data_IF_267781880937
#
_entry.id   IF_267781880937
#
_cell.length_a   1.000
_cell.length_b   1.000
_cell.length_c   1.000
_cell.angle_alpha   90.00
_cell.angle_beta   90.00
_cell.angle_gamma   90.00
#
_symmetry.space_group_name_H-M   'P 1'
#
loop_
_entity.id
_entity.type
_entity.pdbx_description
1 polymer ?
#
# COMPACT_ATOMS: atom_id res chain seq x y z
N UNK A 1 -13.66 50.35 57.97
CA UNK A 1 -14.83 48.93 57.20
C UNK A 1 -14.62 49.33 55.66
N UNK A 2 -13.12 48.81 54.90
CA UNK A 2 -13.56 48.68 53.48
C UNK A 2 -13.39 47.47 53.01
N UNK A 3 -14.09 47.38 52.00
CA UNK A 3 -14.61 45.89 51.39
C UNK A 3 -12.92 45.00 51.11
N UNK A 4 -12.64 44.03 51.29
CA UNK A 4 -11.37 43.05 51.38
C UNK A 4 -11.08 42.90 49.57
N UNK A 5 -10.06 43.62 49.02
CA UNK A 5 -10.16 42.78 47.74
C UNK A 5 -9.02 41.70 47.73
N UNK A 6 -9.49 40.77 47.58
CA UNK A 6 -8.49 39.60 47.76
C UNK A 6 -7.53 39.45 46.78
N UNK A 7 -6.02 39.22 46.77
CA UNK A 7 -5.17 39.34 45.97
C UNK A 7 -4.77 37.97 46.19
N UNK A 8 -4.53 37.24 44.60
CA UNK A 8 -4.12 35.49 44.41
C UNK A 8 -2.58 35.98 44.16
N UNK A 9 -1.64 35.34 44.75
CA UNK A 9 -0.70 35.81 43.89
C UNK A 9 -0.61 34.32 42.64
N UNK A 10 -0.05 35.00 41.69
CA UNK A 10 0.71 34.22 40.76
C UNK A 10 1.40 32.94 40.80
N UNK A 11 1.37 31.94 41.17
CA UNK A 11 1.90 30.72 41.64
C UNK A 11 2.57 30.41 39.44
N UNK A 12 3.73 31.00 39.44
CA UNK A 12 4.56 30.41 38.82
C UNK A 12 5.14 29.11 38.65
N UNK A 13 4.04 27.81 38.30
CA UNK A 13 4.72 26.47 38.29
C UNK A 13 5.73 26.31 37.00
N UNK A 14 6.89 25.92 37.01
CA UNK A 14 8.00 26.00 35.97
C UNK A 14 7.65 24.66 35.55
N UNK A 15 7.12 24.45 34.65
CA UNK A 15 7.01 23.18 33.66
C UNK A 15 8.51 22.62 33.45
N UNK A 16 8.95 21.70 33.88
CA UNK A 16 10.25 21.20 33.14
C UNK A 16 9.54 20.57 32.59
N UNK A 17 10.54 20.33 31.88
CA UNK A 17 10.17 19.07 30.09
C UNK A 17 10.96 17.93 31.07
N UNK A 18 9.90 16.72 31.22
CA UNK A 18 10.42 15.54 31.69
C UNK A 18 11.79 15.13 29.96
N UNK A 19 12.42 14.53 30.37
CA UNK A 19 13.52 14.09 29.22
C UNK A 19 12.54 12.51 28.44
N UNK A 20 12.64 12.84 27.34
CA UNK A 20 11.99 11.99 26.27
C UNK A 20 12.64 10.48 26.77
N UNK A 21 12.16 10.28 26.96
CA UNK A 21 11.77 7.98 27.34
C UNK A 21 11.88 7.92 25.94
N UNK A 22 13.17 7.77 25.20
CA UNK A 22 13.80 6.94 24.29
C UNK A 22 12.92 5.33 24.00
N UNK A 23 12.15 5.28 22.82
CA UNK A 23 11.96 3.41 22.89
C UNK A 23 12.69 2.42 23.63
N UNK A 24 14.04 3.24 23.20
CA UNK A 24 15.36 2.27 24.13
C UNK A 24 15.00 1.73 25.26
N UNK A 25 14.71 2.58 26.36
CA UNK A 25 14.34 2.67 27.94
C UNK A 25 12.98 1.32 28.05
N UNK A 26 12.15 1.42 27.19
CA UNK A 26 10.80 0.76 27.20
C UNK A 26 11.48 -0.88 26.56
N UNK A 27 12.23 -0.60 26.03
CA UNK A 27 12.61 -2.01 25.34
C UNK A 27 13.60 -2.78 25.91
N UNK A 28 15.03 -2.18 27.26
CA UNK A 28 15.89 -2.28 27.77
C UNK A 28 15.25 -2.73 29.23
N UNK A 29 14.04 -2.75 29.38
CA UNK A 29 13.27 -3.02 30.56
C UNK A 29 12.46 -4.36 30.10
N UNK A 30 12.69 -4.71 28.90
CA UNK A 30 11.71 -5.91 28.38
C UNK A 30 12.98 -7.08 28.49
N UNK A 31 14.50 -7.24 28.61
CA UNK A 31 15.09 -7.58 27.99
C UNK A 31 15.83 -8.07 29.17
N UNK A 32 15.58 -7.40 30.44
CA UNK A 32 16.48 -7.43 32.13
C UNK A 32 15.43 -8.55 33.04
N UNK A 33 14.52 -8.11 32.51
CA UNK A 33 13.60 -9.13 33.44
C UNK A 33 13.06 -10.32 33.07
N UNK A 34 13.27 -11.60 32.95
CA UNK A 34 13.45 -12.53 32.72
C UNK A 34 12.05 -13.52 33.40
N UNK A 35 11.37 -12.27 34.21
CA UNK A 35 10.29 -13.29 35.04
C UNK A 35 9.03 -12.83 35.48
N UNK A 36 8.53 -12.57 34.22
CA UNK A 36 6.73 -11.92 34.19
C UNK A 36 5.84 -12.50 33.21
N UNK A 37 5.85 -14.07 33.45
CA UNK A 37 5.39 -14.75 32.29
C UNK A 37 3.85 -14.91 32.71
N UNK A 38 3.22 -13.77 33.13
CA UNK A 38 1.88 -13.53 33.37
C UNK A 38 1.07 -12.27 33.31
N UNK A 39 0.56 -11.55 32.55
CA UNK A 39 -0.71 -10.75 32.46
C UNK A 39 -0.01 -9.61 31.07
N UNK A 40 0.62 -10.47 30.00
CA UNK A 40 -0.34 -9.79 28.51
C UNK A 40 -1.21 -10.70 27.57
N UNK A 41 -2.45 -10.95 28.36
CA UNK A 41 -3.15 -11.18 27.60
C UNK A 41 -4.43 -9.82 26.97
N UNK A 42 -3.33 -9.20 26.21
CA UNK A 42 -4.26 -8.58 25.08
C UNK A 42 -3.15 -8.19 23.83
N UNK A 43 -2.20 -7.80 23.62
CA UNK A 43 -1.61 -7.89 22.66
C UNK A 43 -0.30 -8.23 22.28
N UNK A 44 -0.45 -9.12 21.51
CA UNK A 44 0.59 -10.15 21.22
C UNK A 44 1.37 -9.53 19.69
N UNK A 45 2.24 -8.69 19.54
CA UNK A 45 2.70 -8.05 18.34
C UNK A 45 3.58 -9.11 17.95
N UNK A 46 3.55 -10.11 16.91
CA UNK A 46 4.18 -11.05 16.58
C UNK A 46 5.61 -10.75 16.28
N UNK A 47 6.76 -11.52 17.06
CA UNK A 47 8.25 -11.17 17.24
C UNK A 47 8.60 -10.84 16.04
N UNK A 48 8.52 -11.82 14.90
CA UNK A 48 8.58 -10.86 13.44
C UNK A 48 9.07 -9.78 12.88
N UNK A 49 7.71 -9.21 13.45
CA UNK A 49 7.41 -8.05 12.23
C UNK A 49 7.86 -7.19 13.42
N UNK A 50 8.20 -7.36 14.25
CA UNK A 50 8.68 -6.60 15.66
C UNK A 50 10.36 -6.57 15.08
N UNK A 51 10.83 -7.71 14.93
CA UNK A 51 12.33 -8.02 14.59
C UNK A 51 12.45 -7.43 13.54
N UNK A 52 11.94 -7.52 12.47
CA UNK A 52 11.83 -6.41 10.83
C UNK A 52 11.56 -4.75 11.74
N UNK A 53 10.91 -4.49 12.14
CA UNK A 53 10.81 -2.81 12.37
C UNK A 53 12.28 -2.33 13.57
N UNK A 54 12.40 -3.93 14.73
CA UNK A 54 13.64 -4.01 15.28
C UNK A 54 15.22 -3.75 14.19
N UNK A 55 15.35 -4.60 13.34
CA UNK A 55 16.07 -4.97 12.16
C UNK A 55 16.19 -3.93 11.31
N UNK A 56 15.16 -2.56 11.18
CA UNK A 56 15.69 -1.35 10.50
C UNK A 56 16.25 -0.18 11.88
N UNK A 57 15.87 -0.75 12.87
CA UNK A 57 16.43 -0.02 14.74
C UNK A 57 17.62 -0.14 14.28
N UNK A 58 18.05 -1.64 14.40
CA UNK A 58 19.03 -2.20 14.86
C UNK A 58 20.22 -2.23 13.76
N UNK A 59 20.21 -1.72 12.77
CA UNK A 59 21.38 -1.32 11.98
C UNK A 59 22.13 -0.92 12.42
N UNK A 60 23.43 -0.91 12.37
CA UNK A 60 24.43 -0.35 13.05
C UNK A 60 24.20 1.10 12.90
N UNK A 61 24.16 1.59 11.78
CA UNK A 61 23.70 2.91 11.44
C UNK A 61 22.02 2.78 10.75
N UNK A 62 20.84 2.92 12.21
CA UNK A 62 19.75 3.73 11.61
C UNK A 62 19.06 4.84 10.77
N UNK A 63 19.04 4.67 9.18
CA UNK A 63 19.00 5.57 8.35
C UNK A 63 17.99 6.62 8.65
N UNK A 64 18.39 8.02 9.50
CA UNK A 64 17.79 8.81 9.97
C UNK A 64 16.48 9.66 8.67
N UNK A 65 15.19 10.03 9.32
CA UNK A 65 14.46 10.83 8.02
C UNK A 65 15.44 11.92 7.25
N UNK A 66 15.23 12.10 5.97
CA UNK A 66 16.06 12.70 5.16
C UNK A 66 14.93 14.14 5.21
N UNK A 67 15.90 15.24 5.81
CA UNK A 67 15.48 16.42 5.69
C UNK A 67 16.28 17.40 4.99
N UNK A 68 17.49 16.94 4.36
CA UNK A 68 18.66 17.88 3.38
C UNK A 68 18.01 18.47 2.31
N UNK A 69 16.86 18.21 1.94
CA UNK A 69 16.26 18.58 0.46
C UNK A 69 16.57 17.34 -0.15
N UNK A 70 17.95 17.09 -0.66
CA UNK A 70 18.95 16.18 -1.65
C UNK A 70 18.42 14.83 -1.52
N UNK A 71 17.94 14.04 -2.65
CA UNK A 71 17.58 12.45 -2.66
C UNK A 71 18.42 11.83 -3.04
N UNK A 72 19.10 10.99 -2.28
CA UNK A 72 20.18 10.48 -2.22
C UNK A 72 19.93 9.08 -2.73
N UNK A 73 18.86 7.87 -2.94
CA UNK A 73 18.90 7.27 -3.54
C UNK A 73 17.84 7.52 -4.40
N UNK A 74 17.33 7.60 -6.27
CA UNK A 74 16.94 7.63 -6.59
C UNK A 74 16.42 6.17 -6.89
N UNK A 75 14.79 6.28 -6.88
CA UNK A 75 13.90 5.25 -6.85
C UNK A 75 12.99 5.52 -8.25
N UNK A 76 12.73 4.83 -9.43
CA UNK A 76 12.07 4.71 -10.20
C UNK A 76 10.90 3.63 -10.21
N UNK A 77 10.01 4.02 -9.88
CA UNK A 77 8.85 3.56 -9.32
C UNK A 77 8.66 1.78 -10.71
N UNK A 78 8.79 1.95 -12.12
CA UNK A 78 9.09 1.41 -13.02
C UNK A 78 9.80 0.15 -13.19
N UNK A 79 10.94 0.33 -12.27
CA UNK A 79 12.42 -0.53 -12.18
C UNK A 79 11.58 -2.03 -12.03
N UNK A 80 11.97 -3.00 -12.48
CA UNK A 80 11.74 -4.32 -11.86
C UNK A 80 12.27 -4.67 -10.28
N UNK A 81 11.86 -5.70 -9.87
CA UNK A 81 11.91 -5.68 -8.17
C UNK A 81 13.30 -6.35 -8.06
N UNK A 82 13.88 -6.78 -8.93
CA UNK A 82 15.31 -6.87 -8.69
C UNK A 82 16.16 -5.84 -8.69
N UNK A 83 15.91 -5.04 -9.37
CA UNK A 83 16.71 -3.62 -9.38
C UNK A 83 16.46 -2.85 -8.50
N UNK A 84 15.30 -3.12 -7.96
CA UNK A 84 14.92 -2.25 -6.50
C UNK A 84 15.60 -3.02 -5.43
N UNK A 85 15.79 -4.34 -5.22
CA UNK A 85 16.82 -5.10 -4.07
C UNK A 85 18.14 -4.67 -4.11
N UNK A 86 18.50 -4.78 -5.06
CA UNK A 86 20.03 -3.98 -5.48
C UNK A 86 20.18 -2.68 -4.68
N UNK A 87 19.45 -1.78 -5.00
CA UNK A 87 19.56 -0.49 -4.43
C UNK A 87 18.99 -0.45 -3.44
N UNK A 88 18.07 -1.34 -2.74
CA UNK A 88 18.04 -1.57 -1.08
C UNK A 88 19.37 -2.33 -0.66
N UNK A 89 20.00 -3.13 -1.36
CA UNK A 89 21.32 -3.63 -0.76
C UNK A 89 22.04 -2.09 -0.43
N UNK A 90 22.22 -1.44 -1.53
CA UNK A 90 22.63 0.00 -1.28
C UNK A 90 22.97 0.68 -0.17
N UNK A 91 21.45 0.70 -0.21
CA UNK A 91 20.78 1.84 0.98
C UNK A 91 21.39 1.19 2.54
N UNK A 92 21.52 -0.47 2.80
CA UNK A 92 22.06 -0.79 3.87
C UNK A 92 23.46 -0.79 3.88
N UNK A 93 24.73 -0.52 3.00
CA UNK A 93 25.89 -0.15 2.87
C UNK A 93 26.16 0.89 3.15
N UNK A 94 25.28 1.57 2.85
CA UNK A 94 25.85 3.52 2.49
C UNK A 94 25.13 3.95 3.71
N UNK A 95 23.97 3.22 4.37
CA UNK A 95 23.72 4.05 5.73
C UNK A 95 23.52 5.60 5.92
N UNK A 96 22.61 6.20 4.59
CA UNK A 96 22.55 7.51 4.39
C UNK A 96 20.87 7.73 4.58
N UNK A 97 20.83 9.11 5.20
CA UNK A 97 19.01 9.16 5.67
C UNK A 97 18.34 8.76 4.39
N UNK A 98 17.05 8.82 4.68
CA UNK A 98 16.09 8.19 3.56
C UNK A 98 14.44 8.84 4.00
N UNK A 99 14.11 8.93 2.69
CA UNK A 99 12.60 9.18 2.91
C UNK A 99 11.84 8.23 2.79
N UNK A 100 9.92 8.91 2.76
CA UNK A 100 8.99 7.68 3.20
C UNK A 100 9.35 6.26 1.39
N UNK A 101 9.65 6.68 -0.09
CA UNK A 101 9.81 5.69 -0.95
C UNK A 101 10.83 4.89 -1.13
N UNK A 102 11.82 5.52 0.02
CA UNK A 102 13.35 4.70 0.12
C UNK A 102 12.71 3.84 1.04
N UNK A 103 12.52 4.14 1.94
CA UNK A 103 11.91 2.75 3.45
C UNK A 103 10.78 1.97 3.00
N UNK A 104 10.13 2.30 1.89
CA UNK A 104 9.25 1.04 1.50
C UNK A 104 9.63 0.06 0.55
N UNK A 105 10.87 0.24 -0.22
CA UNK A 105 11.72 -0.60 -0.37
C UNK A 105 12.74 -1.46 -0.02
N UNK A 106 13.77 -0.05 1.20
CA UNK A 106 13.85 -1.15 1.96
C UNK A 106 13.26 -2.05 2.89
N UNK A 107 11.76 -1.60 2.99
CA UNK A 107 10.79 -2.65 3.74
C UNK A 107 10.86 -4.17 3.54
N UNK A 108 10.68 -4.36 2.12
CA UNK A 108 10.22 -4.63 1.12
C UNK A 108 11.76 -6.28 1.32
N UNK A 109 12.84 -5.64 0.71
CA UNK A 109 14.19 -6.07 1.48
C UNK A 109 13.95 -7.09 2.77
N UNK A 110 14.44 -6.03 3.30
CA UNK A 110 13.90 -6.89 5.21
C UNK A 110 13.44 -7.69 4.94
N UNK A 111 12.14 -8.04 5.07
CA UNK A 111 10.97 -9.15 4.63
C UNK A 111 10.84 -9.92 3.99
N UNK A 112 11.87 -10.05 3.00
CA UNK A 112 11.28 -11.08 2.07
C UNK A 112 11.35 -12.55 2.59
N UNK A 113 12.88 -12.90 3.50
CA UNK A 113 13.03 -13.92 4.10
C UNK A 113 11.73 -14.26 5.32
N UNK A 114 10.54 -13.45 5.19
CA UNK A 114 9.61 -13.97 5.93
C UNK A 114 7.82 -14.11 4.70
N UNK A 115 7.61 -15.32 4.73
CA UNK A 115 6.72 -15.38 3.62
C UNK A 115 5.42 -15.69 4.01
N UNK A 116 5.40 -15.57 5.42
CA UNK A 116 4.04 -15.69 5.71
C UNK A 116 3.46 -14.02 6.12
N UNK A 117 4.38 -13.26 5.66
CA UNK A 117 4.20 -12.04 6.08
C UNK A 117 3.98 -10.91 4.43
N UNK A 118 2.76 -10.71 4.07
CA UNK A 118 2.17 -10.39 3.27
C UNK A 118 2.65 -9.02 2.79
N UNK A 119 3.20 -7.69 1.78
CA UNK A 119 3.70 -6.39 1.79
C UNK A 119 2.86 -6.20 0.49
N UNK A 120 2.50 -4.95 0.53
CA UNK A 120 1.85 -3.83 -0.10
C UNK A 120 1.80 -2.83 -0.22
N UNK A 121 2.11 -1.89 -1.00
CA UNK A 121 2.45 -0.15 -0.86
C UNK A 121 1.16 0.27 -0.46
N UNK A 122 1.06 1.31 0.13
CA UNK A 122 -0.35 2.23 0.70
C UNK A 122 -0.07 3.64 0.19
N UNK A 123 -0.18 4.68 -0.56
CA UNK A 123 0.13 5.90 -1.19
C UNK A 123 -0.86 6.85 -0.61
N UNK A 124 -0.77 7.84 -0.04
CA UNK A 124 -2.02 8.91 0.56
C UNK A 124 -1.36 10.07 -0.19
N UNK A 125 -2.57 10.66 -0.47
CA UNK A 125 -2.56 11.99 -1.54
C UNK A 125 -3.62 12.93 0.18
N UNK A 126 -2.61 13.60 0.24
CA UNK A 126 -3.52 14.71 1.25
C UNK A 126 -3.57 15.98 0.96
N UNK A 127 -4.01 17.22 1.83
CA UNK A 127 -4.19 18.88 0.85
C UNK A 127 -4.35 19.59 2.96
N UNK A 128 -2.81 20.31 2.48
CA UNK A 128 -2.97 21.13 4.10
C UNK A 128 -2.30 22.46 3.49
N UNK A 129 -2.94 23.98 3.76
CA UNK A 129 -2.33 24.87 3.36
C UNK A 129 -2.19 25.22 1.87
N UNK A 130 -3.31 25.01 0.97
CA UNK A 130 -3.29 25.05 -0.80
C UNK A 130 -2.36 24.43 -1.11
N UNK A 131 -1.90 23.16 -0.38
CA UNK A 131 -0.93 22.29 -1.09
C UNK A 131 -1.22 20.66 -0.84
N UNK A 132 -0.86 20.34 -2.35
CA UNK A 132 -0.93 18.86 -2.23
C UNK A 132 0.14 18.18 -1.75
N UNK A 133 0.05 17.09 -0.38
CA UNK A 133 1.02 16.04 0.08
C UNK A 133 1.08 14.90 -0.37
N UNK A 134 1.99 13.95 -0.79
CA UNK A 134 2.35 12.49 -0.79
C UNK A 134 3.06 11.90 -0.10
N UNK A 135 2.60 10.57 0.74
CA UNK A 135 3.23 9.97 1.43
C UNK A 135 3.04 8.53 0.88
N UNK A 136 3.64 7.92 1.33
CA UNK A 136 3.55 5.98 1.57
C UNK A 136 4.17 5.37 2.29
N UNK A 137 3.80 4.44 2.59
CA UNK A 137 4.15 3.18 3.89
C UNK A 137 3.84 1.99 3.05
N UNK A 138 4.62 0.77 3.79
CA UNK A 138 4.60 -0.63 3.12
C UNK A 138 3.65 -0.84 4.31
N UNK A 139 2.19 -1.14 3.72
CA UNK A 139 1.06 -2.37 3.84
C UNK A 139 2.11 -3.44 4.50
N UNK A 140 1.47 -4.30 5.77
CA UNK A 140 1.82 -5.58 5.99
C UNK A 140 0.28 -6.06 6.50
N UNK A 141 0.32 -7.40 6.55
CA UNK A 141 -0.59 -8.42 6.65
C UNK A 141 0.02 -9.84 7.10
N UNK A 142 -0.01 -10.01 8.50
CA UNK A 142 0.50 -10.61 9.27
C UNK A 142 -0.60 -11.72 10.03
N UNK A 143 -0.92 -12.99 9.52
CA UNK A 143 -1.67 -13.79 10.44
C UNK A 143 -2.93 -13.31 10.37
N UNK A 144 -3.40 -12.74 9.16
CA UNK A 144 -5.09 -12.34 9.30
C UNK A 144 -5.26 -10.32 10.05
N UNK A 145 -3.95 -10.14 10.50
CA UNK A 145 -4.01 -8.64 11.05
C UNK A 145 -3.24 -8.07 10.30
N UNK A 146 -3.19 -6.31 10.15
CA UNK A 146 -2.88 -5.13 9.24
C UNK A 146 -2.28 -4.28 10.20
N UNK A 147 -0.65 -3.80 9.44
CA UNK A 147 -0.02 -3.02 10.12
C UNK A 147 0.52 -2.41 8.84
N UNK A 148 1.77 -2.03 9.71
CA UNK A 148 2.61 -0.89 8.57
C UNK A 148 4.03 -0.26 8.66
N UNK A 149 4.84 -0.94 8.19
CA UNK A 149 6.62 0.08 7.65
C UNK A 149 6.88 1.33 7.23
N UNK A 150 7.47 1.54 7.25
CA UNK A 150 7.43 3.25 6.64
C UNK A 150 8.82 3.98 7.20
N UNK A 151 8.80 5.34 6.73
CA UNK A 151 9.71 6.18 7.19
C UNK A 151 8.28 7.60 7.68
N UNK A 152 8.37 8.71 7.97
CA UNK A 152 7.59 9.63 7.86
C UNK A 152 8.42 10.79 9.05
N UNK A 153 8.09 12.07 8.62
CA UNK A 153 8.42 13.17 10.01
C UNK A 153 8.01 13.10 11.51
N UNK A 154 6.98 12.19 10.88
CA UNK A 154 5.83 12.02 12.35
C UNK A 154 5.74 10.75 12.48
N UNK A 155 5.82 10.69 13.76
CA UNK A 155 5.76 8.88 14.27
C UNK A 155 4.59 8.33 14.12
N UNK A 156 3.46 9.30 14.26
CA UNK A 156 2.64 8.25 13.82
C UNK A 156 1.56 8.34 12.53
N UNK A 157 2.32 8.78 11.17
CA UNK A 157 2.71 8.80 10.27
C UNK A 157 3.56 7.01 9.65
N UNK A 158 3.70 6.82 10.48
CA UNK A 158 5.02 5.45 9.77
C UNK A 158 5.16 4.05 10.17
N UNK A 159 5.30 3.95 11.19
CA UNK A 159 5.24 2.55 11.93
C UNK A 159 4.36 2.26 12.85
N UNK A 160 3.04 0.72 12.28
CA UNK A 160 1.69 0.42 13.22
C UNK A 160 1.72 -0.83 13.29
N UNK A 161 1.85 -1.23 14.56
CA UNK A 161 2.37 -2.58 14.22
C UNK A 161 0.88 -3.33 13.94
N UNK A 162 1.12 -5.21 13.15
CA UNK A 162 0.26 -5.80 12.63
C UNK A 162 -1.06 -6.01 14.07
N UNK A 163 -1.61 -5.38 14.27
CA UNK A 163 -2.54 -5.31 15.33
C UNK A 163 -4.09 -5.27 14.79
N UNK A 164 -4.31 -4.54 13.67
CA UNK A 164 -5.68 -4.28 13.39
C UNK A 164 -6.26 -5.24 12.65
N UNK A 165 -7.42 -5.19 12.74
CA UNK A 165 -8.23 -6.88 12.58
C UNK A 165 -8.61 -6.55 11.09
N UNK A 166 -8.79 -5.12 10.49
CA UNK A 166 -9.32 -5.12 8.92
C UNK A 166 -8.09 -3.94 8.36
N UNK A 167 -8.28 -4.03 6.94
CA UNK A 167 -7.52 -3.21 6.32
C UNK A 167 -7.84 -1.14 6.54
N UNK A 168 -9.03 -1.40 6.82
CA UNK A 168 -10.12 -0.07 7.14
C UNK A 168 -9.74 0.45 8.09
N UNK A 169 -9.44 -0.24 9.13
CA UNK A 169 -9.10 0.00 10.44
C UNK A 169 -7.47 0.96 10.33
N UNK A 170 -6.80 0.13 9.39
CA UNK A 170 -5.95 0.70 9.53
C UNK A 170 -5.41 1.97 9.51
N UNK A 171 -6.21 2.27 7.72
CA UNK A 171 -6.35 3.15 6.76
C UNK A 171 -7.17 4.16 7.17
N UNK A 172 -8.20 4.47 8.10
CA UNK A 172 -8.63 4.86 9.18
C UNK A 172 -7.55 5.61 10.28
N UNK A 173 -6.77 4.86 10.62
CA UNK A 173 -5.70 5.50 11.79
C UNK A 173 -5.56 6.35 11.25
N UNK A 174 -4.36 6.34 9.85
CA UNK A 174 -3.26 7.37 9.52
C UNK A 174 -4.49 8.31 8.77
N UNK A 175 -5.97 8.36 8.50
CA UNK A 175 -6.64 9.66 8.00
C UNK A 175 -6.76 10.24 9.89
N UNK A 176 -7.05 9.60 10.56
CA UNK A 176 -6.93 10.43 11.96
C UNK A 176 -5.22 11.00 12.15
N UNK A 177 -4.64 10.15 12.02
CA UNK A 177 -3.04 11.15 12.22
C UNK A 177 -2.57 12.08 11.01
N UNK A 178 -3.42 12.30 10.03
CA UNK A 178 -3.23 13.22 9.13
C UNK A 178 -4.22 13.98 9.78
N UNK A 179 -5.68 14.17 10.36
CA UNK A 179 -6.39 15.30 11.20
C UNK A 179 -5.79 15.76 11.82
N UNK A 180 -4.66 14.85 12.81
CA UNK A 180 -4.44 16.04 13.40
C UNK A 180 -2.85 16.76 13.24
N UNK A 181 -2.41 16.68 12.08
CA UNK A 181 -1.78 17.61 11.67
C UNK A 181 -2.53 18.88 10.59
N UNK A 182 -3.62 18.49 10.67
CA UNK A 182 -4.79 19.46 9.70
C UNK A 182 -3.91 19.19 8.63
N UNK A 183 -4.05 18.38 8.24
CA UNK A 183 -4.36 17.43 6.60
C UNK A 183 -5.37 16.96 6.02
N UNK A 184 -6.24 16.71 5.44
CA UNK A 184 -7.39 16.37 4.75
C UNK A 184 -6.83 14.81 3.89
N UNK A 185 -7.44 14.60 4.26
CA UNK A 185 -6.91 13.02 3.08
C UNK A 185 -7.76 13.01 2.13
N UNK A 186 -7.34 13.10 0.80
CA UNK A 186 -8.20 13.21 -0.23
C UNK A 186 -8.00 11.70 -1.21
N UNK A 187 -6.70 11.24 -1.30
CA UNK A 187 -6.69 10.01 -1.78
C UNK A 187 -5.71 9.30 -1.05
N UNK A 188 -6.38 7.61 -1.41
CA UNK A 188 -5.58 6.06 -1.24
C UNK A 188 -5.21 5.64 -1.98
N UNK A 189 -4.10 5.20 -2.61
CA UNK A 189 -3.96 4.16 -3.44
C UNK A 189 -2.86 2.73 -2.71
N UNK A 190 -3.60 2.00 -2.80
CA UNK A 190 -3.44 0.51 -2.94
C UNK A 190 -2.68 -0.22 -3.78
N UNK A 191 -1.63 -1.06 -3.68
CA UNK A 191 -0.92 -1.79 -4.46
C UNK A 191 -1.00 -3.41 -4.42
N UNK A 192 -0.67 -3.94 -5.35
CA UNK A 192 -0.87 -5.35 -4.63
C UNK A 192 0.14 -5.94 -4.19
N UNK A 193 0.02 -6.98 -3.45
CA UNK A 193 1.26 -7.95 -3.02
C UNK A 193 2.61 -8.03 -3.69
N UNK A 194 3.25 -7.96 -3.01
CA UNK A 194 4.91 -7.64 -3.84
C UNK A 194 5.87 -9.39 -3.04
N UNK A 195 6.41 -9.58 -4.58
CA UNK A 195 6.74 -10.90 -4.47
C UNK A 195 7.84 -11.01 -3.32
N UNK A 196 8.08 -11.92 -2.45
CA UNK A 196 9.28 -12.52 -2.11
C UNK A 196 10.44 -13.07 -2.47
N UNK A 197 10.49 -12.87 -3.93
CA UNK A 197 11.70 -13.67 -4.64
C UNK A 197 12.04 -12.43 -4.64
N UNK A 198 13.67 -12.09 -4.48
CA UNK A 198 14.57 -10.58 -4.87
C UNK A 198 14.57 -10.91 -6.12
N UNK A 199 14.13 -11.46 -6.94
CA UNK A 199 15.16 -11.67 -7.86
C UNK A 199 13.87 -11.58 -9.37
N UNK A 200 13.03 -11.36 -8.71
CA UNK A 200 11.85 -10.78 -9.83
C UNK A 200 12.14 -9.72 -10.29
N UNK A 201 11.32 -10.26 -11.94
CA UNK A 201 11.40 -8.91 -13.15
C UNK A 201 10.01 -8.95 -13.15
N UNK A 202 9.49 -8.85 -12.36
CA UNK A 202 8.15 -7.92 -11.90
C UNK A 202 7.93 -6.44 -11.36
N UNK A 203 7.12 -5.78 -12.04
CA UNK A 203 7.03 -4.62 -11.21
C UNK A 203 6.28 -4.10 -10.01
N UNK A 204 6.64 -3.38 -9.30
CA UNK A 204 5.65 -3.54 -7.98
C UNK A 204 4.22 -2.95 -8.47
N UNK A 205 3.30 -3.24 -8.46
CA UNK A 205 1.84 -2.71 -9.00
C UNK A 205 1.53 -1.60 -7.93
N UNK A 206 1.60 -0.28 -8.03
CA UNK A 206 1.64 0.49 -7.09
C UNK A 206 0.51 1.12 -6.72
N UNK A 207 -0.33 0.92 -7.73
CA UNK A 207 -1.93 1.68 -7.80
C UNK A 207 -2.97 0.64 -8.59
N UNK A 208 -3.22 -0.22 -7.48
CA UNK A 208 -4.52 -1.66 -7.86
C UNK A 208 -5.47 -0.94 -7.65
N UNK A 209 -5.89 -0.01 -6.35
CA UNK A 209 -6.92 0.63 -6.11
C UNK A 209 -6.80 2.06 -6.11
N UNK A 210 -7.43 2.68 -6.23
CA UNK A 210 -7.06 3.96 -6.45
C UNK A 210 -8.94 4.53 -5.68
N UNK A 211 -8.35 4.98 -4.57
CA UNK A 211 -9.82 5.20 -3.78
C UNK A 211 -9.78 6.81 -3.44
N UNK A 212 -11.00 7.66 -4.01
CA UNK A 212 -11.11 9.05 -3.91
C UNK A 212 -12.06 9.40 -2.71
N UNK A 213 -11.30 9.96 -1.89
CA UNK A 213 -11.95 10.28 -0.66
C UNK A 213 -13.13 11.32 -0.24
N UNK A 214 -12.83 12.07 -1.25
CA UNK A 214 -13.92 13.49 -1.26
C UNK A 214 -14.97 12.50 -1.98
N UNK A 215 -14.69 11.41 -3.33
CA UNK A 215 -15.83 11.14 -4.21
C UNK A 215 -16.72 9.86 -3.89
N UNK A 216 -16.23 9.12 -3.13
CA UNK A 216 -16.63 8.29 -1.89
C UNK A 216 -17.19 8.68 -1.00
N UNK A 217 -18.60 7.81 -0.39
CA UNK A 217 -18.89 8.23 0.83
C UNK A 217 -17.99 7.42 2.21
N UNK A 218 -18.09 7.39 3.34
CA UNK A 218 -17.63 6.97 4.29
C UNK A 218 -17.30 5.49 4.12
N UNK A 219 -18.65 5.21 3.94
CA UNK A 219 -19.42 3.33 3.85
C UNK A 219 -18.65 2.91 2.93
N UNK A 220 -19.04 3.34 1.95
CA UNK A 220 -18.47 2.89 0.40
C UNK A 220 -16.85 3.03 -0.03
N UNK A 221 -16.31 3.99 0.64
CA UNK A 221 -14.58 3.61 1.04
C UNK A 221 -14.28 2.65 1.96
N UNK A 222 -14.76 1.98 3.10
CA UNK A 222 -14.70 1.19 4.16
C UNK A 222 -15.34 -0.31 2.82
N UNK A 223 -16.26 -0.08 2.26
CA UNK A 223 -16.18 -1.42 1.33
C UNK A 223 -15.25 -1.31 0.41
N UNK A 224 -14.64 -0.45 -0.55
CA UNK A 224 -13.57 -0.47 -1.35
C UNK A 224 -12.63 -0.88 -0.49
N UNK A 225 -12.25 -0.53 0.66
CA UNK A 225 -11.29 -1.12 1.08
C UNK A 225 -11.21 -2.54 1.81
N UNK A 226 -12.46 -3.31 2.22
CA UNK A 226 -12.25 -4.34 2.73
C UNK A 226 -12.62 -5.46 1.30
N UNK A 227 -12.87 -4.98 -0.17
CA UNK A 227 -13.12 -5.42 -1.42
C UNK A 227 -11.55 -5.43 -2.03
N UNK A 228 -10.26 -4.58 -1.45
CA UNK A 228 -9.47 -4.98 -1.91
C UNK A 228 -8.53 -5.94 -1.25
N UNK A 229 -8.74 -5.98 0.26
CA UNK A 229 -8.14 -6.67 1.20
C UNK A 229 -8.37 -8.00 0.99
N UNK A 230 -9.77 -8.11 0.20
CA UNK A 230 -9.89 -9.81 -0.10
C UNK A 230 -9.58 -10.39 -1.02
N UNK A 231 -9.36 -9.18 -2.40
CA UNK A 231 -8.71 -9.63 -3.72
C UNK A 231 -6.91 -9.92 -3.51
N UNK A 232 -6.43 -8.95 -2.46
CA UNK A 232 -5.08 -9.19 -1.95
C UNK A 232 -5.26 -11.00 -1.70
N UNK A 233 -5.91 -11.44 -0.76
CA UNK A 233 -6.48 -12.91 0.00
C UNK A 233 -6.11 -14.07 -1.42
N UNK A 234 -7.37 -13.60 -2.40
CA UNK A 234 -7.66 -14.75 -3.72
C UNK A 234 -6.29 -14.69 -4.36
N UNK A 235 -6.06 -13.81 -4.66
CA UNK A 235 -4.52 -14.16 -5.62
C UNK A 235 -3.51 -14.72 -4.85
N UNK A 236 -3.24 -14.70 -3.66
CA UNK A 236 -2.37 -15.16 -3.26
C UNK A 236 -2.92 -16.83 -3.15
N UNK A 237 -3.81 -17.54 -3.27
CA UNK A 237 -4.64 -18.93 -3.29
C UNK A 237 -4.41 -19.29 -4.60
N UNK A 238 -3.94 -18.80 -5.23
CA UNK A 238 -3.72 -18.84 -7.26
C UNK A 238 -2.11 -19.04 -7.11
N UNK A 239 -1.28 -18.85 -6.84
CA UNK A 239 0.24 -18.71 -7.26
C UNK A 239 0.72 -20.01 -6.94
N UNK A 240 0.56 -21.03 -6.77
CA UNK A 240 1.13 -22.73 -6.29
C UNK A 240 0.37 -23.77 -6.95
N UNK A 241 -0.31 -23.26 -8.15
CA UNK A 241 -1.01 -25.00 -8.71
C UNK A 241 -0.75 -24.53 -10.25
N UNK A 242 0.06 -25.57 -10.86
CA UNK A 242 0.22 -26.12 -12.03
C UNK A 242 -0.87 -25.58 -12.88
N UNK A 243 -0.87 -24.97 -14.13
CA UNK A 243 -1.62 -24.79 -14.75
C UNK A 243 -2.59 -25.82 -15.62
N UNK A 244 -3.51 -25.50 -15.33
CA UNK A 244 -4.32 -26.77 -15.79
C UNK A 244 -4.50 -26.87 -17.06
N UNK A 245 -4.06 -28.39 -17.81
CA UNK A 245 -3.36 -28.04 -18.56
C UNK A 245 -4.89 -27.82 -19.98
N UNK A 246 -4.66 -27.29 -21.00
CA UNK A 246 -5.62 -26.67 -22.17
C UNK A 246 -6.23 -28.09 -22.36
N UNK A 247 -7.57 -27.87 -22.27
CA UNK A 247 -8.04 -29.20 -23.36
C UNK A 247 -8.23 -28.80 -24.99
N UNK A 248 -7.03 -29.42 -25.36
CA UNK A 248 -6.96 -29.72 -26.69
C UNK A 248 -7.75 -31.06 -27.61
N UNK A 249 -9.11 -29.81 -27.76
CA UNK A 249 -9.95 -30.53 -28.75
C UNK A 249 -9.59 -30.63 -30.01
N UNK A 250 -8.66 -32.22 -29.77
CA UNK A 250 -8.28 -32.46 -31.29
C UNK A 250 -9.84 -33.23 -31.82
N UNK A 251 -9.71 -32.63 -33.47
CA UNK A 251 -10.92 -32.59 -34.25
C UNK A 251 -10.28 -33.79 -35.39
N UNK A 252 -10.11 -34.35 -35.25
CA UNK A 252 -10.28 -35.34 -36.35
C UNK A 252 -11.21 -36.40 -36.05
N UNK A 253 -12.19 -36.32 -37.10
CA UNK A 253 -12.68 -37.35 -37.60
C UNK A 253 -13.20 -36.65 -38.97
N UNK A 254 -13.46 -36.80 -40.18
CA UNK A 254 -14.49 -36.42 -41.32
C UNK A 254 -15.02 -38.11 -41.49
N UNK A 255 -16.01 -38.35 -41.94
CA UNK A 255 -16.77 -39.45 -42.75
C UNK A 255 -17.90 -39.00 -43.00
N UNK A 256 -18.24 -38.39 -44.71
CA UNK A 256 -19.28 -38.98 -45.41
C UNK A 256 -20.60 -39.53 -45.80
N UNK A 257 -21.57 -38.87 -45.72
CA UNK A 257 -22.62 -39.35 -46.59
C UNK A 257 -23.61 -40.33 -45.96
N UNK A 258 -24.92 -40.10 -46.56
CA UNK A 258 -26.10 -41.11 -47.01
C UNK A 258 -27.28 -41.11 -45.53
N UNK A 259 -28.89 -40.45 -46.08
CA UNK A 259 -29.36 -40.11 -46.68
C UNK A 259 -31.18 -40.50 -46.66
N UNK A 260 -32.23 -39.56 -47.03
CA UNK A 260 -33.30 -39.55 -47.24
C UNK A 260 -34.00 -38.96 -46.48
N UNK A 261 -35.54 -38.61 -46.20
CA UNK A 261 -36.56 -38.31 -47.20
C UNK A 261 -37.04 -37.25 -46.28
N UNK A 262 -38.20 -36.37 -46.93
CA UNK A 262 -39.24 -35.45 -46.21
C UNK A 262 -40.35 -36.24 -46.31
N UNK A 263 -41.93 -35.67 -45.76
CA UNK A 263 -42.04 -34.05 -45.83
C UNK A 263 -43.28 -33.64 -44.62
N UNK A 264 -43.30 -32.60 -45.21
CA UNK A 264 -45.50 -31.48 -45.02
C UNK A 264 -45.56 -31.15 -43.03
N UNK A 265 -45.18 -30.03 -43.09
CA UNK A 265 -46.52 -29.35 -43.23
C UNK A 265 -46.18 -27.52 -42.93
N UNK A 266 -46.97 -26.69 -43.34
CA UNK A 266 -47.43 -25.64 -43.55
C UNK A 266 -47.17 -24.65 -42.27
N UNK A 267 -47.42 -23.04 -42.06
CA UNK A 267 -48.20 -22.22 -43.27
C UNK A 267 -47.24 -20.83 -43.13
N UNK A 268 -47.23 -19.88 -44.27
CA UNK A 268 -47.17 -19.09 -44.46
C UNK A 268 -47.16 -17.72 -43.92
N UNK A 269 -46.74 -16.52 -43.45
CA UNK A 269 -46.97 -15.22 -44.05
C UNK A 269 -46.12 -14.42 -44.03
N UNK A 270 -45.15 -13.66 -45.79
CA UNK A 270 -45.37 -12.77 -46.03
C UNK A 270 -43.65 -11.53 -45.83
N UNK A 271 -43.12 -11.55 -46.71
CA UNK A 271 -41.84 -10.85 -47.18
C UNK A 271 -42.15 -9.89 -46.52
N UNK A 272 -41.03 -8.72 -46.64
CA UNK A 272 -40.01 -7.97 -47.07
C UNK A 272 -39.22 -7.29 -46.94
N UNK A 273 -37.94 -7.82 -47.65
CA UNK A 273 -36.43 -7.50 -47.90
C UNK A 273 -37.16 -5.53 -48.87
N UNK A 274 -35.89 -4.53 -49.52
CA UNK A 274 -34.12 -5.09 -49.65
C UNK A 274 -33.49 -3.42 -48.79
N UNK A 275 -32.67 -3.66 -48.40
CA UNK A 275 -30.80 -3.38 -49.16
C UNK A 275 -30.37 -2.50 -49.52
N UNK A 276 -29.05 -1.69 -49.40
CA UNK A 276 -28.18 -1.13 -49.71
C UNK A 276 -27.65 0.00 -48.70
N UNK A 277 -26.46 0.61 -48.85
CA UNK A 277 -25.40 0.26 -49.55
C UNK A 277 -24.01 0.90 -48.40
N UNK A 278 -22.78 0.40 -48.69
CA UNK A 278 -21.55 0.50 -48.40
C UNK A 278 -21.00 1.77 -47.46
N UNK A 279 -19.88 1.71 -46.69
CA UNK A 279 -18.79 2.53 -46.39
C UNK A 279 -18.28 3.88 -47.34
N UNK A 280 -17.50 4.62 -46.92
CA UNK A 280 -16.13 4.84 -46.96
C UNK A 280 -15.58 5.71 -45.53
N UNK A 281 -14.02 5.67 -45.35
CA UNK A 281 -13.18 5.74 -44.78
C UNK A 281 -12.29 7.19 -44.71
N UNK A 282 -12.10 7.94 -43.66
CA UNK A 282 -11.30 8.92 -42.92
C UNK A 282 -10.70 10.07 -43.60
N UNK A 283 -9.89 10.66 -43.02
CA UNK A 283 -8.89 10.95 -43.05
C UNK A 283 -8.45 11.57 -41.34
N UNK A 284 -6.90 10.86 -41.03
CA UNK A 284 -6.00 11.25 -39.91
C UNK A 284 -5.89 12.98 -40.41
N UNK A 285 -5.81 13.50 -38.98
CA UNK A 285 -4.59 14.81 -38.48
C UNK A 285 -4.00 14.36 -37.12
N UNK A 286 -2.16 14.73 -37.18
CA UNK A 286 -1.15 14.06 -36.34
C UNK A 286 -1.14 14.83 -34.87
N UNK A 287 -0.06 15.09 -34.15
CA UNK A 287 -0.07 15.06 -32.56
C UNK A 287 0.94 16.71 -32.79
N UNK A 288 0.18 17.72 -31.79
CA UNK A 288 1.56 18.48 -31.84
C UNK A 288 2.11 18.43 -30.47
N UNK A 289 3.60 18.66 -31.09
CA UNK A 289 4.88 18.61 -30.38
C UNK A 289 5.02 20.23 -29.90
N UNK A 290 4.77 20.48 -28.26
CA UNK A 290 5.57 21.54 -28.01
C UNK A 290 5.77 22.32 -26.65
N UNK A 291 7.28 22.62 -26.03
CA UNK A 291 7.27 23.08 -24.91
C UNK A 291 7.74 22.68 -23.52
N UNK A 292 8.66 22.26 -23.64
CA UNK A 292 9.40 22.65 -22.33
C UNK A 292 9.76 24.05 -21.83
N UNK A 293 9.86 23.84 -20.12
CA UNK A 293 10.19 25.18 -19.53
C UNK A 293 9.35 25.80 -19.31
N UNK A 294 9.11 26.70 -17.68
CA UNK A 294 9.77 27.81 -17.17
C UNK A 294 10.07 27.18 -15.72
N UNK A 295 11.47 27.49 -15.03
CA UNK A 295 11.68 28.11 -13.92
C UNK A 295 11.44 29.36 -13.31
N UNK A 296 11.22 29.32 -12.16
CA UNK A 296 11.09 29.93 -11.06
C UNK A 296 11.06 29.47 -9.56
#
# INVERSE_FOLDING_TARGET
MPLAQEHRPALWLRWTPAPARSLFTLLLGWLENGSVLQRAVHCSVSPQVLSSALRCSSLQHPPRYNHTGTQFFEIKKSRPLTGLMDLAKEMTKEALPIKCLEAVILGIYLTNSMPTLERFPISFKTYFSGNYFRHIVLGVNFGGRYGALGMSRREDLMYKPPAFRTLSELVLDYEAAYGRCWHVLKKVKLGQCVSHDPHSVEQIEWKHSVLDVDRLGREDFRKELERHARDMRLKIGKGTGPPSPTKDRKKDVSSPQRGQSSPHRRNSRSERRPSGEKKPSEPKAMPDLNGYQIRV
#
